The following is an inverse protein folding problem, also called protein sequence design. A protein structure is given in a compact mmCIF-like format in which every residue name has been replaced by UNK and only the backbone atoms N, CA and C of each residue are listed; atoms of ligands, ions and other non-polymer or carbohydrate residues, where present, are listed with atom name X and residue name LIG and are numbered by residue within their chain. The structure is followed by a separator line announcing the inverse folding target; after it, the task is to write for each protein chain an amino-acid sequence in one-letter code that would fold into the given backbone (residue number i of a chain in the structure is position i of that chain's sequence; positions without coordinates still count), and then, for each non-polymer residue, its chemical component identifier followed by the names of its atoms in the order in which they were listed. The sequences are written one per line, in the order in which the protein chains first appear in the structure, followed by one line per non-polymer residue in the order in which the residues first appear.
data_IF_482219428877
#
_entry.id   IF_482219428877
#
_cell.length_a   1.000
_cell.length_b   1.000
_cell.length_c   1.000
_cell.angle_alpha   90.00
_cell.angle_beta   90.00
_cell.angle_gamma   90.00
#
_symmetry.space_group_name_H-M   'P 1'
#
loop_
_entity.id
_entity.type
_entity.pdbx_description
1 polymer ?
#
# COMPACT_ATOMS: atom_id res chain seq x y z
N UNK A 1 15.48 2.59 -24.37
CA UNK A 1 14.55 2.33 -22.97
C UNK A 1 14.13 3.67 -23.11
N UNK A 2 12.47 3.41 -23.04
CA UNK A 2 11.93 4.54 -22.47
C UNK A 2 12.26 4.93 -20.93
N UNK A 3 11.41 6.04 -20.35
CA UNK A 3 12.38 6.44 -18.83
C UNK A 3 13.37 6.66 -18.13
N UNK A 4 14.50 6.49 -19.01
CA UNK A 4 15.89 6.21 -19.04
C UNK A 4 16.72 7.33 -19.74
N UNK A 5 17.00 8.28 -18.31
CA UNK A 5 17.56 9.81 -18.78
C UNK A 5 19.14 9.22 -19.43
N UNK A 6 19.96 8.93 -18.86
CA UNK A 6 21.06 8.77 -19.04
C UNK A 6 21.12 6.70 -18.63
N UNK A 7 22.79 6.84 -19.17
CA UNK A 7 23.10 5.14 -18.59
C UNK A 7 24.74 5.26 -18.55
N UNK A 8 25.29 5.06 -17.96
CA UNK A 8 26.64 4.80 -17.76
C UNK A 8 26.90 3.19 -17.69
N UNK A 9 27.96 3.11 -18.87
CA UNK A 9 28.57 1.70 -18.85
C UNK A 9 29.45 1.34 -18.32
N UNK A 10 30.44 2.73 -17.84
CA UNK A 10 31.92 2.46 -16.95
C UNK A 10 30.99 1.71 -15.71
N UNK A 11 30.23 2.70 -15.36
CA UNK A 11 30.07 2.77 -14.10
C UNK A 11 28.75 0.96 -13.75
N UNK A 12 28.36 0.87 -15.18
CA UNK A 12 26.50 0.09 -14.98
C UNK A 12 25.60 0.79 -13.66
N UNK A 13 25.91 2.07 -14.61
CA UNK A 13 24.21 3.16 -13.43
C UNK A 13 23.26 3.62 -14.78
N UNK A 14 22.52 3.87 -14.23
CA UNK A 14 21.24 4.39 -14.90
C UNK A 14 20.77 5.37 -14.21
N UNK A 15 19.83 6.56 -15.01
CA UNK A 15 19.37 7.19 -14.15
C UNK A 15 18.14 7.53 -15.25
N UNK A 16 17.06 8.28 -14.33
CA UNK A 16 15.56 7.81 -15.04
C UNK A 16 15.33 9.25 -14.87
N UNK A 17 14.41 9.72 -15.92
CA UNK A 17 13.64 11.34 -15.75
C UNK A 17 12.84 11.16 -14.54
N UNK A 18 12.69 11.94 -13.95
CA UNK A 18 11.51 12.64 -12.76
C UNK A 18 10.27 11.98 -13.23
N UNK A 19 9.72 11.20 -12.00
CA UNK A 19 8.47 10.40 -12.16
C UNK A 19 8.24 9.24 -12.80
N UNK A 20 9.35 8.88 -13.53
CA UNK A 20 9.75 7.36 -14.44
C UNK A 20 9.81 6.18 -13.36
N UNK A 21 8.72 5.05 -13.55
CA UNK A 21 8.54 3.77 -13.14
C UNK A 21 9.06 2.71 -14.16
N UNK A 22 8.81 1.54 -13.50
CA UNK A 22 9.20 0.11 -14.18
C UNK A 22 10.53 -0.32 -14.03
N UNK A 23 10.75 -1.74 -15.07
CA UNK A 23 11.74 -2.04 -15.08
C UNK A 23 13.11 -1.39 -15.58
N UNK A 24 12.82 -0.87 -16.39
CA UNK A 24 14.25 0.66 -16.89
C UNK A 24 14.41 1.65 -16.24
N UNK A 25 13.66 1.28 -14.74
CA UNK A 25 13.95 2.97 -14.21
C UNK A 25 13.99 1.83 -12.55
N UNK A 26 13.97 1.39 -12.31
CA UNK A 26 14.84 0.62 -11.38
C UNK A 26 15.94 0.96 -10.97
N UNK A 27 15.63 1.30 -9.46
CA UNK A 27 16.82 1.72 -8.24
C UNK A 27 16.96 0.84 -7.60
N UNK A 28 18.34 0.21 -7.29
CA UNK A 28 18.85 -0.55 -6.21
C UNK A 28 19.06 -0.04 -5.54
N UNK A 29 18.61 1.52 -4.55
CA UNK A 29 18.60 2.17 -3.38
C UNK A 29 17.13 2.95 -3.38
N UNK A 30 16.75 2.53 -2.34
CA UNK A 30 15.20 3.01 -1.77
C UNK A 30 15.49 4.25 -0.78
N UNK A 31 15.32 5.67 -1.45
CA UNK A 31 15.40 6.65 -0.27
C UNK A 31 15.50 6.57 1.26
N UNK A 32 16.22 6.36 2.25
CA UNK A 32 16.05 6.67 3.46
C UNK A 32 15.39 7.50 3.93
N UNK A 33 14.78 8.79 3.11
CA UNK A 33 14.06 9.72 3.97
C UNK A 33 13.06 9.97 3.22
N UNK A 34 11.67 9.37 3.67
CA UNK A 34 10.96 10.57 3.35
C UNK A 34 10.75 12.11 3.74
N UNK A 35 10.51 12.65 3.22
CA UNK A 35 11.00 14.23 3.51
C UNK A 35 9.38 14.02 3.25
N UNK A 36 8.43 14.46 4.43
CA UNK A 36 7.22 15.06 4.76
C UNK A 36 7.53 16.24 3.84
N UNK A 37 6.04 16.72 3.12
CA UNK A 37 6.11 18.09 2.48
C UNK A 37 5.72 18.43 3.51
N UNK A 38 6.31 19.94 3.58
CA UNK A 38 5.74 21.69 4.21
C UNK A 38 4.76 21.73 4.38
N UNK A 39 4.05 21.71 5.55
CA UNK A 39 2.65 22.33 5.41
C UNK A 39 2.49 23.24 4.95
N UNK A 40 1.78 23.63 3.97
CA UNK A 40 1.46 24.61 3.26
C UNK A 40 1.04 25.45 4.37
N UNK A 41 1.30 27.05 4.40
CA UNK A 41 0.59 27.72 5.68
C UNK A 41 -1.05 28.02 4.97
N UNK A 42 -1.55 27.63 5.96
CA UNK A 42 -3.32 28.00 5.49
C UNK A 42 -3.70 29.24 4.42
N UNK A 43 -4.08 29.30 3.97
CA UNK A 43 -4.66 30.70 3.03
C UNK A 43 -6.27 30.61 3.41
N UNK A 44 -6.45 31.96 3.98
CA UNK A 44 -7.72 32.34 4.88
C UNK A 44 -9.42 31.96 4.07
N UNK A 45 -10.21 31.72 5.24
CA UNK A 45 -11.49 32.04 5.17
C UNK A 45 -12.29 30.39 5.59
N UNK A 46 -12.25 29.36 5.04
CA UNK A 46 -12.76 28.33 5.08
C UNK A 46 -12.22 27.00 5.76
N UNK A 47 -11.15 27.17 5.66
CA UNK A 47 -9.81 26.18 6.13
C UNK A 47 -9.99 25.26 7.17
N UNK A 48 -10.70 25.44 8.39
CA UNK A 48 -10.30 25.33 9.28
C UNK A 48 -9.94 23.98 9.70
N UNK A 49 -8.98 23.46 10.26
CA UNK A 49 -8.41 22.12 10.39
C UNK A 49 -9.68 21.75 11.71
N UNK A 50 -10.25 20.75 11.74
CA UNK A 50 -10.87 19.74 13.23
C UNK A 50 -9.98 19.42 13.79
N UNK A 51 -9.74 19.68 14.93
CA UNK A 51 -8.42 20.02 16.04
C UNK A 51 -9.33 19.10 17.49
N UNK A 52 -8.42 18.50 18.21
CA UNK A 52 -8.51 17.87 19.40
C UNK A 52 -10.08 17.76 19.66
N UNK A 53 -10.84 17.08 18.65
CA UNK A 53 -12.23 16.55 18.96
C UNK A 53 -11.97 15.02 19.34
N UNK A 54 -13.22 14.80 20.18
CA UNK A 54 -13.98 13.27 19.40
C UNK A 54 -15.09 12.87 19.24
N UNK A 55 -14.76 12.35 17.76
CA UNK A 55 -16.42 12.59 16.76
C UNK A 55 -16.65 10.77 16.75
N UNK A 56 -17.67 10.70 16.96
CA UNK A 56 -18.00 8.91 16.56
C UNK A 56 -19.07 9.06 15.49
N UNK A 57 -19.46 10.30 14.80
CA UNK A 57 -20.31 10.30 13.24
C UNK A 57 -19.77 11.90 12.89
N UNK A 58 -19.32 11.68 12.01
CA UNK A 58 -19.04 13.17 11.02
C UNK A 58 -19.91 12.91 9.79
N UNK A 59 -20.81 14.21 10.11
CA UNK A 59 -21.57 14.60 8.38
C UNK A 59 -20.48 15.72 8.08
N UNK A 60 -19.34 15.11 6.90
CA UNK A 60 -18.83 15.75 5.96
C UNK A 60 -19.29 16.41 4.92
N UNK A 61 -18.97 17.84 5.06
CA UNK A 61 -19.46 18.47 3.93
C UNK A 61 -18.57 17.83 2.83
N UNK A 62 -18.36 17.18 1.92
CA UNK A 62 -17.81 16.65 1.01
C UNK A 62 -17.36 17.58 -0.39
N UNK A 63 -18.28 18.69 -0.23
CA UNK A 63 -18.16 19.83 -1.36
C UNK A 63 -17.03 20.77 -1.18
N UNK A 64 -15.94 20.34 -0.02
CA UNK A 64 -15.18 20.92 0.12
C UNK A 64 -13.43 21.00 -0.48
N UNK A 65 -12.46 21.52 -1.16
CA UNK A 65 -11.66 21.03 -1.43
C UNK A 65 -10.44 20.46 -0.60
N UNK A 66 -10.58 21.17 0.60
CA UNK A 66 -9.71 20.49 1.90
C UNK A 66 -10.19 20.30 2.91
N UNK A 67 -10.09 19.35 3.72
CA UNK A 67 -10.25 18.38 4.74
C UNK A 67 -9.18 18.55 5.71
N UNK A 68 -9.09 18.57 6.32
CA UNK A 68 -8.05 18.80 7.48
C UNK A 68 -8.23 18.44 9.11
N UNK A 69 -7.02 17.26 9.92
CA UNK A 69 -7.75 16.46 10.72
C UNK A 69 -6.60 16.38 11.72
N UNK A 70 -6.54 17.24 12.89
CA UNK A 70 -5.21 17.59 13.95
C UNK A 70 -5.59 16.64 14.91
N UNK A 71 -5.14 15.92 15.59
CA UNK A 71 -5.25 15.55 17.00
C UNK A 71 -6.97 15.04 17.12
N UNK A 72 -7.21 14.54 16.42
CA UNK A 72 -9.12 14.15 16.61
C UNK A 72 -9.37 12.36 16.47
N UNK A 73 -9.92 11.87 17.34
CA UNK A 73 -10.00 10.78 17.89
C UNK A 73 -11.48 10.49 17.40
N UNK A 74 -11.75 9.45 16.81
CA UNK A 74 -12.75 8.44 15.87
C UNK A 74 -12.68 7.47 16.90
N UNK A 75 -14.08 7.36 17.40
CA UNK A 75 -14.19 6.19 18.24
C UNK A 75 -15.52 5.28 18.43
N UNK A 76 -16.13 3.87 18.14
CA UNK A 76 -16.97 3.17 18.29
C UNK A 76 -17.56 2.66 16.87
N UNK A 77 -18.02 1.22 16.99
CA UNK A 77 -18.87 0.69 15.83
C UNK A 77 -19.49 1.22 14.83
N UNK A 78 -19.25 1.48 13.76
CA UNK A 78 -19.80 1.99 12.81
C UNK A 78 -19.02 3.83 12.37
N UNK A 79 -18.64 4.25 13.77
CA UNK A 79 -18.03 5.46 13.35
C UNK A 79 -16.98 5.33 11.74
N UNK A 80 -16.99 5.44 10.81
CA UNK A 80 -16.39 5.81 9.90
C UNK A 80 -16.34 7.22 8.91
N UNK A 81 -14.97 7.76 9.30
CA UNK A 81 -14.46 8.94 8.67
C UNK A 81 -14.40 8.54 7.14
N UNK A 82 -15.25 8.55 5.88
CA UNK A 82 -15.75 8.18 4.81
C UNK A 82 -15.07 9.38 3.62
N UNK A 83 -14.08 9.67 2.92
CA UNK A 83 -13.92 10.14 1.84
C UNK A 83 -14.77 9.94 0.54
N UNK A 84 -16.03 10.14 0.13
CA UNK A 84 -16.47 9.72 -1.47
C UNK A 84 -15.88 10.90 -2.45
N UNK A 85 -15.47 10.15 -3.21
CA UNK A 85 -14.60 10.87 -4.33
C UNK A 85 -15.68 11.47 -5.08
N UNK A 86 -16.63 10.58 -5.35
CA UNK A 86 -18.24 10.79 -6.53
C UNK A 86 -18.75 12.13 -5.97
N UNK A 87 -18.19 12.02 -4.37
CA UNK A 87 -19.12 13.31 -4.22
C UNK A 87 -18.64 14.53 -3.86
N UNK A 88 -17.51 14.26 -3.79
CA UNK A 88 -16.43 15.65 -3.60
C UNK A 88 -16.44 16.51 -5.59
N UNK A 89 -15.87 17.87 -5.39
CA UNK A 89 -15.60 18.68 -5.95
C UNK A 89 -14.26 18.44 -7.08
N UNK A 90 -14.09 17.52 -7.55
CA UNK A 90 -13.13 16.97 -8.45
C UNK A 90 -12.35 17.50 -9.31
N UNK A 91 -13.03 18.50 -9.88
CA UNK A 91 -12.50 19.89 -10.88
C UNK A 91 -12.02 20.71 -10.17
N UNK A 92 -11.74 20.54 -8.21
CA UNK A 92 -10.58 21.44 -7.93
C UNK A 92 -9.35 20.45 -7.16
N UNK A 93 -8.16 21.02 -6.96
CA UNK A 93 -7.64 20.65 -6.05
C UNK A 93 -7.91 19.88 -4.96
N UNK A 94 -7.78 18.57 -4.79
CA UNK A 94 -8.25 18.09 -2.96
C UNK A 94 -7.14 17.79 -2.84
N UNK A 95 -7.09 18.24 -1.01
CA UNK A 95 -5.99 18.04 -0.40
C UNK A 95 -7.05 17.55 1.32
N UNK A 96 -6.24 16.26 1.57
CA UNK A 96 -6.82 15.22 2.57
C UNK A 96 -5.94 15.43 3.80
N UNK A 97 -5.84 15.82 5.23
CA UNK A 97 -5.19 15.26 5.70
C UNK A 97 -4.84 14.82 7.11
N UNK A 98 -4.82 14.10 7.68
CA UNK A 98 -5.05 13.79 9.12
C UNK A 98 -3.46 13.48 9.61
N UNK A 99 -3.31 14.30 10.69
CA UNK A 99 -2.17 14.03 11.84
C UNK A 99 -2.15 14.09 13.39
N UNK A 100 -1.90 12.37 13.93
CA UNK A 100 -1.97 12.83 15.28
C UNK A 100 -3.36 12.20 15.69
N UNK A 101 -4.06 11.95 14.89
CA UNK A 101 -5.86 11.04 14.49
C UNK A 101 -5.46 9.79 15.15
N UNK A 102 -6.80 9.47 16.11
CA UNK A 102 -6.78 8.26 16.98
C UNK A 102 -8.10 7.58 16.35
N UNK A 103 -7.85 6.59 16.07
CA UNK A 103 -9.33 5.37 15.49
C UNK A 103 -8.97 4.78 16.71
N UNK A 104 -10.61 4.43 17.07
CA UNK A 104 -10.74 3.55 18.18
C UNK A 104 -11.67 2.34 18.41
N UNK A 105 -11.99 1.46 19.08
CA UNK A 105 -13.17 0.83 19.31
C UNK A 105 -13.91 -0.16 17.17
N UNK A 106 -13.14 -0.11 16.68
CA UNK A 106 -14.09 -0.44 15.32
C UNK A 106 -14.40 0.72 14.52
N UNK A 107 -13.46 1.85 14.90
CA UNK A 107 -13.43 3.19 14.15
C UNK A 107 -12.66 3.00 12.74
N UNK A 108 -13.31 3.75 11.64
CA UNK A 108 -12.34 3.34 10.02
C UNK A 108 -12.27 4.43 9.76
N UNK A 109 -11.22 4.60 8.83
CA UNK A 109 -11.02 5.49 7.49
C UNK A 109 -11.12 5.08 6.51
N UNK A 110 -11.85 5.57 5.46
CA UNK A 110 -11.95 5.32 4.42
C UNK A 110 -11.68 6.29 3.18
N UNK A 111 -11.53 5.76 2.13
CA UNK A 111 -11.24 6.34 0.83
C UNK A 111 -11.72 5.97 -0.22
N UNK A 112 -13.25 5.92 -0.50
CA UNK A 112 -14.10 5.52 -1.67
C UNK A 112 -14.02 5.70 -3.08
N UNK A 113 -13.54 5.56 -4.21
CA UNK A 113 -13.30 6.00 -5.49
C UNK A 113 -15.15 5.61 -6.05
N UNK A 114 -14.52 5.97 -7.63
CA UNK A 114 -15.85 5.38 -8.57
C UNK A 114 -15.41 5.67 -10.02
N UNK A 115 -16.47 4.90 -10.93
CA UNK A 115 -15.77 5.31 -12.43
C UNK A 115 -15.85 6.69 -12.85
N UNK A 116 -17.42 7.47 -12.39
CA UNK A 116 -16.84 8.88 -12.78
C UNK A 116 -15.34 9.77 -11.66
N UNK A 117 -15.34 9.45 -10.85
CA UNK A 117 -13.94 9.86 -9.86
C UNK A 117 -12.93 9.41 -10.90
N UNK A 118 -12.99 8.40 -11.38
CA UNK A 118 -11.84 7.77 -12.23
C UNK A 118 -11.10 8.67 -13.40
N UNK A 119 -11.97 9.75 -13.65
CA UNK A 119 -11.35 10.40 -15.09
C UNK A 119 -11.10 11.48 -14.26
N UNK A 120 -11.54 12.13 -13.29
CA UNK A 120 -10.87 13.31 -12.38
C UNK A 120 -9.37 13.08 -12.24
N UNK A 121 -8.95 14.03 -11.13
CA UNK A 121 -7.03 13.82 -10.65
C UNK A 121 -7.10 15.27 -9.50
N UNK A 122 -6.10 15.26 -8.93
CA UNK A 122 -5.42 16.32 -8.38
C UNK A 122 -5.94 16.25 -6.71
N UNK A 123 -5.87 14.79 -6.40
CA UNK A 123 -6.13 14.51 -5.23
C UNK A 123 -4.69 13.97 -4.31
N UNK A 124 -4.70 14.73 -3.18
CA UNK A 124 -3.39 14.60 -1.72
C UNK A 124 -3.91 13.90 -1.04
N UNK A 125 -3.49 13.19 -0.32
CA UNK A 125 -4.07 12.60 0.77
C UNK A 125 -2.84 11.79 1.43
N UNK A 126 -2.52 12.85 3.25
CA UNK A 126 -1.36 12.56 3.79
C UNK A 126 -2.12 12.16 5.44
N UNK A 127 -2.07 10.96 5.65
CA UNK A 127 -2.19 10.00 7.15
C UNK A 127 -0.87 10.03 7.32
N UNK A 128 -0.90 10.42 8.49
CA UNK A 128 0.82 10.89 9.78
C UNK A 128 0.22 10.33 10.81
N UNK A 129 0.95 10.01 12.00
CA UNK A 129 0.95 10.19 13.70
C UNK A 129 -0.01 9.68 14.37
N UNK A 130 -0.95 8.55 13.28
CA UNK A 130 -1.54 8.26 13.60
C UNK A 130 -2.23 6.90 14.70
N UNK A 131 -3.13 6.98 15.64
CA UNK A 131 -2.95 5.75 16.54
C UNK A 131 -4.41 4.78 15.86
N UNK A 132 -4.12 3.50 16.04
CA UNK A 132 -5.11 2.80 15.65
C UNK A 132 -5.73 1.66 16.47
N UNK A 133 -6.49 1.33 17.47
CA UNK A 133 -6.81 0.67 18.25
C UNK A 133 -8.24 -0.10 17.49
N UNK A 134 -8.12 -1.18 16.91
CA UNK A 134 -9.05 -2.46 16.48
C UNK A 134 -9.94 -1.47 15.31
N UNK A 135 -9.10 -0.62 14.75
CA UNK A 135 -9.14 0.21 13.57
C UNK A 135 -8.70 0.05 12.46
N UNK A 136 -8.91 0.36 10.60
CA UNK A 136 -8.02 0.08 9.78
C UNK A 136 -8.51 1.28 8.95
N UNK A 137 -7.25 1.25 7.64
CA UNK A 137 -7.78 2.56 7.06
C UNK A 137 -7.74 1.65 5.76
N UNK A 138 -9.01 1.74 4.55
CA UNK A 138 -9.30 1.38 3.49
C UNK A 138 -9.42 1.92 2.34
N UNK A 139 -8.63 1.54 1.26
CA UNK A 139 -9.09 2.40 0.14
C UNK A 139 -10.30 1.38 -1.17
N UNK A 140 -10.55 1.92 -1.55
CA UNK A 140 -11.49 1.10 -1.96
C UNK A 140 -12.06 1.68 -3.62
N UNK A 141 -12.20 0.87 -4.74
CA UNK A 141 -12.90 1.15 -5.64
C UNK A 141 -11.81 1.85 -6.29
N UNK A 142 -12.00 2.93 -7.71
CA UNK A 142 -11.17 3.49 -8.86
C UNK A 142 -11.39 5.10 -8.14
N UNK A 143 -9.74 5.11 -7.34
CA UNK A 143 -9.44 5.88 -7.35
C UNK A 143 -9.12 7.27 -8.42
N UNK A 144 -9.39 8.48 -8.22
CA UNK A 144 -9.00 9.49 -9.19
C UNK A 144 -7.54 8.92 -9.74
N UNK A 145 -7.33 9.95 -10.99
CA UNK A 145 -6.09 9.40 -11.39
C UNK A 145 -5.19 11.06 -10.72
N UNK A 146 -3.51 10.47 -10.83
CA UNK A 146 -2.59 11.27 -10.42
C UNK A 146 -2.66 11.58 -9.11
N UNK A 147 -3.09 10.68 -8.33
CA UNK A 147 -2.92 10.68 -7.15
C UNK A 147 -1.86 10.49 -6.06
N UNK A 148 -1.56 11.13 -4.71
CA UNK A 148 -0.43 11.41 -4.02
C UNK A 148 -1.08 10.81 -2.79
N UNK A 149 -0.65 9.47 -2.30
CA UNK A 149 -1.32 9.02 -1.50
C UNK A 149 -0.04 8.57 -0.39
N UNK A 150 0.08 9.04 1.01
CA UNK A 150 0.73 8.48 2.23
C UNK A 150 0.23 8.14 3.46
N UNK A 151 0.26 7.09 3.65
CA UNK A 151 0.09 6.31 5.23
C UNK A 151 1.17 6.35 5.76
N UNK A 152 1.34 6.92 6.86
CA UNK A 152 2.85 6.96 7.53
C UNK A 152 2.55 7.14 9.02
N UNK A 153 3.97 6.45 9.23
CA UNK A 153 3.80 6.37 11.43
C UNK A 153 2.59 6.03 12.14
N UNK A 154 2.15 4.69 11.49
CA UNK A 154 1.07 4.62 12.34
C UNK A 154 1.12 3.77 13.25
N UNK A 155 0.37 3.93 14.53
CA UNK A 155 1.18 2.65 15.66
C UNK A 155 -0.50 2.21 15.60
N UNK A 156 -0.67 0.49 15.47
CA UNK A 156 -1.84 -0.09 15.51
C UNK A 156 -1.76 -0.81 16.59
N UNK A 157 -2.77 -1.54 17.23
CA UNK A 157 -2.92 -2.23 17.82
C UNK A 157 -4.44 -3.26 17.58
N UNK A 158 -4.10 -4.75 16.87
CA UNK A 158 -5.77 -4.94 16.25
C UNK A 158 -5.96 -6.29 18.14
N UNK A 159 -7.06 -5.83 18.36
CA UNK A 159 -7.63 -6.80 19.50
C UNK A 159 -9.03 -7.83 19.16
N UNK A 160 -9.67 -7.28 18.42
CA UNK A 160 -11.01 -7.89 17.91
C UNK A 160 -11.65 -7.64 16.41
N UNK A 161 -12.02 -8.41 15.92
CA UNK A 161 -12.53 -8.52 14.20
C UNK A 161 -13.43 -7.04 14.53
N UNK A 162 -13.40 -6.44 13.35
CA UNK A 162 -13.99 -5.48 12.73
C UNK A 162 -14.96 -5.82 11.95
N UNK A 163 -16.16 -5.22 12.62
CA UNK A 163 -17.39 -5.36 12.13
C UNK A 163 -17.83 -4.27 11.10
N UNK A 164 -17.64 -5.07 10.06
CA UNK A 164 -17.67 -4.49 7.92
C UNK A 164 -19.64 -4.79 8.31
N UNK A 165 -19.98 -4.66 8.10
CA UNK A 165 -21.72 -4.30 7.57
C UNK A 165 -22.04 -5.30 6.17
N UNK A 166 -20.83 -5.20 5.61
CA UNK A 166 -21.18 -6.01 3.68
C UNK A 166 -19.69 -6.83 3.26
N UNK A 167 -19.07 -7.09 3.93
CA UNK A 167 -17.99 -7.76 3.58
C UNK A 167 -18.22 -9.22 3.99
N UNK A 168 -18.02 -10.54 2.93
CA UNK A 168 -18.22 -11.47 3.53
C UNK A 168 -16.71 -12.49 4.53
N UNK A 169 -15.70 -11.17 4.04
CA UNK A 169 -14.33 -11.56 4.47
C UNK A 169 -13.69 -10.97 6.53
N UNK A 170 -13.94 -11.05 7.09
CA UNK A 170 -13.81 -10.31 8.81
C UNK A 170 -12.55 -10.77 8.37
N UNK A 171 -11.44 -10.13 8.40
CA UNK A 171 -10.16 -10.03 8.99
C UNK A 171 -9.40 -8.85 8.89
N UNK A 172 -8.33 -9.18 10.25
CA UNK A 172 -8.08 -7.65 10.74
C UNK A 172 -7.24 -7.09 10.00
N UNK A 173 -6.67 -5.98 9.40
CA UNK A 173 -5.93 -5.19 8.94
C UNK A 173 -5.27 -4.19 9.52
N UNK A 174 -3.82 -3.41 9.04
CA UNK A 174 -4.09 -2.10 9.16
C UNK A 174 -4.57 -1.46 8.04
N UNK A 175 -3.72 -1.67 6.98
CA UNK A 175 -4.88 -1.09 6.04
C UNK A 175 -5.56 -1.95 5.08
N UNK A 176 -6.41 -1.79 4.09
CA UNK A 176 -7.22 -3.14 3.46
C UNK A 176 -7.24 -2.36 1.79
N UNK A 177 -7.28 -3.03 1.44
CA UNK A 177 -7.43 -2.47 -0.19
C UNK A 177 -8.63 -3.27 -0.77
N UNK A 178 -9.55 -2.75 -1.96
CA UNK A 178 -10.68 -3.50 -2.03
C UNK A 178 -11.02 -2.74 -3.21
N UNK A 179 -10.58 -4.17 -4.18
CA UNK A 179 -11.07 -3.73 -5.74
C UNK A 179 -10.31 -2.37 -5.93
N UNK A 180 -9.44 -1.87 -6.01
CA UNK A 180 -8.57 -0.67 -5.94
C UNK A 180 -8.14 -0.71 -7.28
N UNK A 181 -8.51 0.08 -8.11
CA UNK A 181 -7.15 0.83 -9.41
C UNK A 181 -6.97 2.13 -9.48
N UNK A 182 -5.21 2.44 -9.50
CA UNK A 182 -4.45 3.60 -9.46
C UNK A 182 -4.03 3.31 -10.88
N UNK A 183 -4.26 4.69 -11.60
CA UNK A 183 -3.83 5.10 -12.30
C UNK A 183 -3.09 6.68 -12.53
N UNK A 184 -1.44 6.31 -13.20
CA UNK A 184 -0.66 7.09 -12.54
C UNK A 184 -0.78 7.92 -11.69
N UNK A 185 -0.82 6.82 -10.45
CA UNK A 185 -0.78 7.36 -8.75
C UNK A 185 0.37 6.39 -7.67
N UNK A 186 0.51 7.26 -7.17
CA UNK A 186 1.32 6.89 -6.01
C UNK A 186 0.56 6.85 -4.39
N UNK A 187 0.92 5.43 -4.10
CA UNK A 187 0.42 4.98 -2.66
C UNK A 187 1.79 4.42 -1.76
N UNK A 188 1.79 4.84 -0.84
CA UNK A 188 2.94 5.06 0.15
C UNK A 188 2.13 4.54 1.19
N UNK A 189 2.65 3.52 2.01
CA UNK A 189 2.27 2.66 3.49
C UNK A 189 3.63 2.48 3.82
N UNK A 190 4.32 3.75 5.25
CA UNK A 190 5.89 4.03 5.48
C UNK A 190 5.59 3.65 7.21
N UNK A 191 6.71 3.33 7.90
CA UNK A 191 7.02 3.49 9.38
C UNK A 191 5.80 3.04 10.28
N UNK A 192 4.59 1.94 9.66
CA UNK A 192 3.65 0.78 10.44
C UNK A 192 4.46 0.44 11.70
N UNK A 193 4.26 0.81 13.14
CA UNK A 193 4.40 -0.40 14.05
C UNK A 193 3.12 -0.78 14.24
N UNK A 194 3.14 -2.18 14.32
CA UNK A 194 1.44 -3.35 14.25
C UNK A 194 1.20 -4.19 15.32
N UNK A 195 0.76 -4.12 16.22
CA UNK A 195 0.64 -5.59 16.91
C UNK A 195 -0.50 -5.71 17.26
N UNK A 196 -0.72 -7.48 16.95
CA UNK A 196 -2.23 -8.39 16.82
C UNK A 196 -2.39 -9.11 18.30
N UNK A 197 -3.18 -9.19 18.54
CA UNK A 197 -3.07 -10.19 19.57
C UNK A 197 -3.25 -11.53 19.23
N UNK A 198 -3.72 -11.48 17.98
CA UNK A 198 -4.27 -13.09 17.80
C UNK A 198 -3.59 -13.44 16.47
N UNK A 199 -3.22 -14.35 16.11
CA UNK A 199 -2.33 -14.94 14.80
C UNK A 199 -2.72 -14.91 13.51
N UNK A 200 -3.95 -14.23 13.28
CA UNK A 200 -4.93 -14.44 12.28
C UNK A 200 -5.06 -12.56 11.51
N UNK A 201 -4.18 -11.70 11.95
CA UNK A 201 -3.89 -10.46 11.07
C UNK A 201 -2.98 -10.73 10.10
N UNK A 202 -3.51 -9.68 9.10
CA UNK A 202 -2.66 -9.06 7.59
C UNK A 202 -2.11 -7.33 8.24
N UNK A 203 -0.47 -7.20 7.38
CA UNK A 203 -0.07 -5.90 7.84
C UNK A 203 -1.22 -5.08 6.39
N UNK A 204 -0.61 -5.27 5.47
CA UNK A 204 -1.69 -5.27 4.41
C UNK A 204 -2.98 -6.14 4.09
N UNK A 205 -4.01 -6.12 3.66
CA UNK A 205 -4.65 -6.80 3.23
C UNK A 205 -5.51 -6.59 1.87
N UNK A 206 -5.08 -7.23 0.71
CA UNK A 206 -6.10 -7.03 -0.27
C UNK A 206 -7.19 -8.09 -0.35
N UNK A 207 -8.84 -7.48 -0.40
CA UNK A 207 -10.00 -8.63 -0.64
C UNK A 207 -9.75 -9.01 -1.94
N UNK A 208 -9.93 -8.10 -2.86
CA UNK A 208 -10.22 -8.14 -4.42
C UNK A 208 -9.26 -8.34 -5.41
N UNK A 209 -9.11 -7.19 -5.98
CA UNK A 209 -8.17 -6.90 -7.07
C UNK A 209 -7.45 -5.17 -6.60
N UNK A 210 -6.05 -5.83 -6.93
CA UNK A 210 -5.30 -4.34 -7.17
C UNK A 210 -4.48 -4.25 -8.49
N UNK A 211 -5.39 -2.74 -9.26
CA UNK A 211 -4.55 -3.02 -10.65
C UNK A 211 -3.74 -1.85 -10.61
N UNK A 212 -2.08 -1.87 -10.79
CA UNK A 212 -1.70 -0.39 -10.79
C UNK A 212 -0.80 -0.05 -12.78
N UNK A 213 -1.58 0.89 -13.09
CA UNK A 213 -1.44 1.16 -14.26
C UNK A 213 -0.89 2.84 -14.74
N UNK A 214 -0.22 3.04 -15.92
CA UNK A 214 -0.11 4.35 -15.94
C UNK A 214 0.92 4.88 -15.22
N UNK A 215 2.09 4.18 -15.35
CA UNK A 215 3.28 4.28 -13.92
C UNK A 215 2.57 4.66 -12.60
N UNK A 216 1.58 3.90 -12.02
CA UNK A 216 1.44 3.47 -10.54
C UNK A 216 2.44 3.13 -9.72
N UNK A 217 2.40 3.24 -8.58
CA UNK A 217 2.69 2.91 -7.63
C UNK A 217 2.38 2.35 -6.41
N UNK A 218 2.82 1.21 -5.81
CA UNK A 218 2.49 1.25 -4.12
C UNK A 218 3.70 0.95 -3.85
N UNK A 219 3.75 1.45 -2.80
CA UNK A 219 5.16 1.21 -1.29
C UNK A 219 4.66 0.56 -0.20
N UNK A 220 5.15 -0.56 -0.06
CA UNK A 220 4.75 -0.95 1.96
C UNK A 220 6.53 -0.68 2.34
N UNK A 221 6.64 0.36 3.69
CA UNK A 221 8.31 0.30 3.88
C UNK A 221 8.45 0.82 4.87
N UNK A 222 9.93 0.35 5.54
CA UNK A 222 9.86 0.45 7.53
C UNK A 222 8.95 0.08 8.10
N UNK A 223 7.50 -0.87 7.76
CA UNK A 223 7.21 -1.53 8.39
C UNK A 223 7.36 -2.50 9.36
N UNK A 224 6.69 -2.68 10.78
CA UNK A 224 6.60 -4.19 11.59
C UNK A 224 5.71 -4.55 12.37
N UNK A 225 5.90 -5.26 11.88
CA UNK A 225 4.37 -6.17 12.24
C UNK A 225 4.75 -7.57 13.28
N UNK A 226 4.35 -7.61 14.23
CA UNK A 226 4.06 -8.41 15.36
C UNK A 226 2.49 -9.02 15.68
N UNK A 227 2.59 -10.37 15.76
CA UNK A 227 1.53 -11.14 15.33
C UNK A 227 0.92 -11.55 14.32
N UNK A 228 1.06 -11.29 13.36
CA UNK A 228 0.70 -10.82 11.90
C UNK A 228 0.79 -12.02 11.44
N UNK A 229 -0.33 -13.12 10.52
CA UNK A 229 0.06 -14.06 9.78
C UNK A 229 0.52 -13.64 8.43
N UNK A 230 0.55 -12.36 7.77
CA UNK A 230 1.12 -11.91 6.58
C UNK A 230 1.27 -10.63 6.50
N UNK A 231 2.71 -10.29 6.11
CA UNK A 231 2.71 -8.86 5.90
C UNK A 231 1.76 -8.30 4.82
N UNK A 232 1.41 -8.82 3.69
CA UNK A 232 0.65 -8.14 2.55
C UNK A 232 0.56 -9.87 1.83
N UNK A 233 -1.24 -9.88 2.21
CA UNK A 233 -2.28 -11.07 1.17
C UNK A 233 -2.88 -10.33 0.50
N UNK A 234 -2.48 -10.62 -0.84
CA UNK A 234 -2.87 -10.62 -2.17
C UNK A 234 -3.77 -11.59 -2.32
N UNK A 235 -5.25 -11.33 -3.16
CA UNK A 235 -5.76 -11.55 -3.99
C UNK A 235 -5.43 -12.44 -5.23
N UNK A 236 -5.82 -10.81 -5.95
CA UNK A 236 -5.14 -10.72 -7.20
C UNK A 236 -4.68 -9.02 -7.76
N UNK A 237 -3.75 -10.03 -8.39
CA UNK A 237 -2.54 -7.98 -8.07
C UNK A 237 -2.44 -8.15 -10.13
N UNK A 238 -2.61 -7.33 -10.62
CA UNK A 238 -2.00 -6.88 -11.55
C UNK A 238 -1.19 -5.51 -11.88
N UNK A 239 0.47 -5.62 -11.65
CA UNK A 239 1.11 -4.30 -12.52
C UNK A 239 1.18 -4.46 -13.94
N UNK A 240 1.23 -3.09 -14.37
CA UNK A 240 0.97 -3.53 -15.84
C UNK A 240 1.45 -1.32 -16.21
N UNK A 241 1.62 -1.75 -17.20
CA UNK A 241 2.27 0.01 -18.00
C UNK A 241 3.19 0.53 -16.97
N UNK A 242 4.62 0.56 -16.96
CA UNK A 242 5.64 1.09 -16.41
C UNK A 242 5.55 1.18 -14.51
N UNK A 243 4.38 0.43 -14.28
CA UNK A 243 3.88 0.17 -12.49
C UNK A 243 4.99 -0.28 -11.98
N UNK A 244 5.05 0.39 -10.45
CA UNK A 244 5.71 -1.01 -9.55
C UNK A 244 4.87 -1.14 -8.20
N UNK A 245 4.82 -2.50 -7.63
CA UNK A 245 4.48 -2.90 -6.58
C UNK A 245 5.62 -3.27 -5.78
N UNK A 246 6.27 -2.45 -4.48
CA UNK A 246 6.88 -2.78 -3.82
C UNK A 246 6.83 -2.81 -2.38
N UNK A 247 7.51 -3.96 -1.76
CA UNK A 247 7.48 -4.49 -0.10
C UNK A 247 9.31 -4.16 0.12
N UNK A 248 9.62 -3.28 0.81
CA UNK A 248 10.88 -2.80 1.20
C UNK A 248 10.95 -2.56 2.79
N UNK A 249 12.35 -3.23 3.12
CA UNK A 249 12.57 -3.46 4.61
C UNK A 249 11.40 -3.41 5.52
N UNK A 250 10.86 -4.14 5.32
CA UNK A 250 9.76 -4.35 6.44
C UNK A 250 10.06 -5.73 7.46
N UNK A 251 9.72 -5.53 8.70
CA UNK A 251 10.12 -6.24 9.68
C UNK A 251 8.76 -7.36 9.71
N UNK A 252 8.66 -8.67 10.37
CA UNK A 252 7.62 -9.37 11.01
C UNK A 252 8.33 -9.99 12.18
N UNK A 253 7.78 -10.38 13.30
CA UNK A 253 8.54 -10.94 14.38
C UNK A 253 8.11 -12.49 14.29
N UNK A 254 7.32 -13.13 13.39
CA UNK A 254 6.49 -14.05 13.35
C UNK A 254 5.51 -14.32 12.27
N UNK A 255 5.15 -15.35 11.17
CA UNK A 255 4.06 -15.26 10.38
C UNK A 255 4.40 -16.59 9.32
N UNK A 256 3.33 -16.48 8.88
CA UNK A 256 3.67 -17.29 7.32
C UNK A 256 4.54 -16.87 6.42
N UNK A 257 3.99 -15.71 5.82
CA UNK A 257 4.55 -14.76 4.79
C UNK A 257 4.93 -13.46 4.39
N UNK A 258 5.95 -12.69 4.06
CA UNK A 258 6.30 -11.65 3.46
C UNK A 258 5.13 -11.06 2.36
N UNK A 259 5.33 -11.85 1.63
CA UNK A 259 4.30 -11.84 0.45
C UNK A 259 2.80 -13.46 0.77
N UNK A 260 2.10 -13.22 0.30
CA UNK A 260 1.19 -14.38 0.25
C UNK A 260 0.18 -14.54 -0.91
N UNK A 261 0.41 -14.56 -1.90
CA UNK A 261 -0.64 -14.84 -3.13
C UNK A 261 -1.99 -15.99 -2.94
N UNK A 262 -2.84 -15.46 -3.39
CA UNK A 262 -4.57 -16.42 -3.36
C UNK A 262 -3.89 -16.70 -4.68
N UNK A 263 -4.59 -16.25 -5.55
CA UNK A 263 -5.50 -16.50 -6.75
C UNK A 263 -4.56 -16.41 -8.09
N UNK A 264 -4.52 -14.42 -8.58
CA UNK A 264 -3.60 -14.17 -9.56
C UNK A 264 -2.98 -13.05 -9.16
N UNK A 265 -1.20 -13.20 -9.82
CA UNK A 265 -0.45 -12.42 -10.03
C UNK A 265 -0.04 -12.12 -11.17
N UNK A 266 0.02 -10.89 -11.65
CA UNK A 266 0.56 -10.60 -13.16
C UNK A 266 1.32 -9.42 -13.10
N UNK A 267 2.50 -9.55 -13.60
CA UNK A 267 3.32 -8.19 -14.27
C UNK A 267 3.74 -8.00 -15.47
N UNK A 268 3.86 -6.92 -16.20
CA UNK A 268 3.35 -6.92 -17.68
C UNK A 268 3.56 -5.10 -17.89
N UNK A 269 4.14 -5.22 -19.69
CA UNK A 269 4.19 -4.31 -19.98
C UNK A 269 5.57 -3.38 -18.55
N UNK A 270 6.60 -3.64 -18.92
CA UNK A 270 8.07 -3.40 -18.69
C UNK A 270 7.44 -2.92 -16.39
N UNK A 271 7.16 -3.18 -16.15
CA UNK A 271 6.60 -3.25 -14.65
C UNK A 271 7.55 -4.44 -13.74
N UNK A 272 7.38 -3.84 -12.39
CA UNK A 272 8.12 -4.38 -11.56
C UNK A 272 7.32 -5.03 -10.38
N UNK A 273 7.13 -5.79 -9.53
CA UNK A 273 7.17 -6.19 -7.99
C UNK A 273 8.40 -6.69 -7.51
N UNK A 274 8.71 -5.97 -6.88
CA UNK A 274 9.95 -5.78 -5.35
C UNK A 274 9.64 -6.67 -4.18
N UNK A 275 10.24 -7.10 -3.66
CA UNK A 275 10.35 -7.67 -2.36
C UNK A 275 11.82 -8.05 -1.81
N UNK A 276 12.47 -6.71 -0.84
CA UNK A 276 13.77 -6.54 -1.30
C UNK A 276 14.16 -5.88 0.06
N UNK A 277 14.71 -6.64 0.87
CA UNK A 277 15.63 -6.09 2.39
C UNK A 277 14.37 -6.60 3.42
N UNK A 278 13.19 -7.31 3.40
CA UNK A 278 12.52 -7.45 4.52
C UNK A 278 13.10 -8.60 5.17
N UNK A 279 12.56 -9.15 6.87
CA UNK A 279 12.68 -9.73 7.58
C UNK A 279 12.28 -10.11 8.34
N UNK A 280 12.24 -11.35 9.16
CA UNK A 280 11.60 -12.01 10.15
C UNK A 280 11.71 -12.98 9.96
N UNK A 281 10.95 -14.04 11.27
CA UNK A 281 11.05 -15.40 11.51
C UNK A 281 9.37 -16.15 11.10
N UNK A 282 9.48 -15.67 9.08
CA UNK A 282 8.14 -16.11 8.66
C UNK A 282 8.10 -17.73 8.23
N UNK A 283 7.67 -18.59 7.69
CA UNK A 283 7.63 -19.86 7.51
C UNK A 283 8.43 -19.57 5.77
N UNK A 284 7.67 -19.00 5.34
CA UNK A 284 7.85 -18.40 3.74
C UNK A 284 7.98 -16.53 3.60
N UNK A 285 9.11 -16.07 2.31
CA UNK A 285 9.37 -15.13 2.14
C UNK A 285 7.99 -14.84 0.86
N UNK A 286 7.66 -15.74 -0.04
CA UNK A 286 6.15 -15.54 -0.94
C UNK A 286 5.85 -17.20 -0.85
N UNK A 287 4.60 -16.56 -0.75
CA UNK A 287 4.09 -17.96 -0.67
C UNK A 287 2.47 -17.78 -1.86
N UNK A 288 2.48 -18.92 -2.25
CA UNK A 288 2.36 -19.00 -3.80
C UNK A 288 1.24 -19.81 -4.08
N UNK A 289 -0.35 -19.83 -4.26
CA UNK A 289 -1.34 -20.66 -4.31
C UNK A 289 -1.22 -21.24 -6.21
N UNK A 290 -1.42 -20.43 -6.79
CA UNK A 290 -2.19 -20.54 -8.15
C UNK A 290 -1.75 -19.52 -9.40
N UNK A 291 -2.10 -18.33 -9.94
CA UNK A 291 -1.47 -18.09 -10.98
C UNK A 291 0.13 -16.89 -11.04
N UNK A 292 1.24 -17.13 -11.81
CA UNK A 292 1.86 -16.23 -11.74
C UNK A 292 2.29 -15.77 -12.63
N UNK A 293 2.25 -14.78 -13.83
CA UNK A 293 2.45 -14.49 -14.64
C UNK A 293 3.48 -13.15 -14.92
N UNK A 294 4.53 -13.39 -15.88
CA UNK A 294 5.47 -12.32 -16.05
C UNK A 294 6.02 -11.96 -17.28
N UNK A 295 5.61 -10.87 -17.99
CA UNK A 295 5.34 -10.53 -19.35
C UNK A 295 6.23 -9.24 -20.03
N UNK A 296 6.36 -9.26 -21.52
CA UNK A 296 6.57 -7.75 -21.93
C UNK A 296 7.74 -7.03 -21.17
N UNK A 297 8.88 -7.59 -21.03
CA UNK A 297 9.78 -6.93 -20.48
C UNK A 297 9.72 -6.65 -19.03
N UNK A 298 9.34 -7.10 -17.92
CA UNK A 298 8.74 -7.22 -16.44
C UNK A 298 9.55 -7.82 -15.71
N UNK A 299 9.46 -7.07 -14.87
CA UNK A 299 10.37 -7.92 -13.52
C UNK A 299 10.02 -8.52 -12.26
N UNK A 300 10.44 -9.28 -11.57
CA UNK A 300 10.21 -9.78 -10.43
C UNK A 300 11.40 -10.14 -9.53
N UNK A 301 11.55 -8.52 -9.04
CA UNK A 301 12.70 -8.93 -7.82
C UNK A 301 12.42 -8.95 -5.99
N UNK A 302 13.18 -9.98 -6.08
CA UNK A 302 13.37 -10.38 -4.93
C UNK A 302 14.92 -10.73 -4.25
N UNK A 303 15.19 -9.59 -3.52
CA UNK A 303 16.50 -9.73 -3.06
C UNK A 303 16.31 -9.49 -1.22
N UNK A 304 17.74 -9.67 -0.53
CA UNK A 304 18.35 -9.63 0.50
C UNK A 304 17.27 -9.81 2.25
N UNK A 305 15.91 -10.70 1.52
CA UNK A 305 15.12 -10.79 2.52
C UNK A 305 15.31 -11.95 3.44
N UNK A 306 15.61 -12.47 4.79
CA UNK A 306 15.66 -12.96 5.94
C UNK A 306 14.58 -13.13 6.24
N UNK A 307 14.51 -14.52 5.87
CA UNK A 307 13.30 -15.64 6.50
C UNK A 307 13.50 -16.23 7.96
N UNK A 308 14.38 -16.13 8.37
CA UNK A 308 15.04 -17.10 9.52
C UNK A 308 14.90 -18.35 9.06
N UNK A 309 14.35 -19.50 10.16
CA UNK A 309 14.41 -20.95 9.54
C UNK A 309 13.42 -21.25 8.38
N UNK A 310 12.94 -20.26 7.40
CA UNK A 310 11.84 -20.54 6.49
C UNK A 310 12.60 -20.76 5.33
N UNK A 311 11.64 -20.62 4.49
CA UNK A 311 11.57 -20.58 3.27
C UNK A 311 11.84 -19.81 1.93
N UNK A 312 12.43 -19.51 0.98
CA UNK A 312 11.92 -18.12 -0.30
C UNK A 312 10.49 -18.55 -0.57
N UNK A 313 10.32 -19.54 -0.95
CA UNK A 313 9.16 -20.16 -2.20
C UNK A 313 8.43 -21.38 -1.53
N UNK A 314 7.47 -20.96 -1.22
CA UNK A 314 6.14 -22.17 -1.55
C UNK A 314 5.24 -21.88 -2.43
N UNK A 315 5.15 -23.08 -3.50
CA UNK A 315 4.38 -23.24 -4.54
C UNK A 315 3.35 -24.49 -4.19
N UNK A 316 1.96 -24.14 -3.89
CA UNK A 316 1.26 -25.09 -4.40
C UNK A 316 1.39 -26.20 -5.35
N UNK A 317 1.20 -27.21 -5.68
CA UNK A 317 0.90 -28.27 -6.99
C UNK A 317 0.27 -27.53 -7.86
N UNK A 318 -0.64 -26.66 -7.71
CA UNK A 318 -1.62 -26.62 -8.70
C UNK A 318 -0.79 -25.00 -9.25
N UNK A 319 0.12 -24.89 -8.61
CA UNK A 319 0.24 -23.16 -9.02
C UNK A 319 1.05 -23.18 -10.75
N UNK A 320 0.84 -22.15 -11.40
CA UNK A 320 1.11 -21.70 -12.85
C UNK A 320 2.44 -20.79 -12.81
N UNK A 321 3.20 -20.85 -13.25
CA UNK A 321 4.50 -19.91 -13.57
C UNK A 321 4.98 -19.78 -14.35
N UNK A 322 4.52 -18.58 -14.75
CA UNK A 322 5.00 -18.17 -16.55
C UNK A 322 6.27 -17.01 -16.37
N UNK A 323 6.72 -16.92 -17.12
CA UNK A 323 7.68 -15.82 -17.58
C UNK A 323 8.27 -15.96 -19.07
N UNK A 324 8.35 -15.20 -19.69
CA UNK A 324 8.36 -14.94 -21.11
C UNK A 324 9.55 -14.48 -21.32
N UNK A 325 9.90 -14.38 -22.65
CA UNK A 325 11.61 -14.28 -22.83
C UNK A 325 11.88 -13.13 -22.50
N UNK A 326 11.36 -12.26 -22.45
CA UNK A 326 11.80 -11.20 -22.39
C UNK A 326 11.95 -10.27 -20.72
N UNK A 327 11.05 -11.27 -20.10
CA UNK A 327 10.90 -11.10 -18.50
C UNK A 327 11.70 -11.76 -17.92
N UNK A 328 12.08 -11.58 -16.34
CA UNK A 328 13.13 -11.84 -15.44
C UNK A 328 12.71 -11.96 -14.27
N UNK A 329 13.34 -13.03 -13.12
CA UNK A 329 12.94 -13.16 -12.04
C UNK A 329 14.79 -13.16 -11.49
N UNK A 330 14.72 -11.73 -10.11
CA UNK A 330 16.01 -12.02 -9.45
C UNK A 330 15.39 -12.48 -7.91
N UNK A 331 16.59 -13.13 -8.01
CA UNK A 331 16.48 -13.86 -6.41
C UNK A 331 17.78 -14.43 -6.10
N UNK A 332 18.23 -12.77 -4.84
CA UNK A 332 19.54 -13.08 -4.59
C UNK A 332 20.07 -12.40 -3.56
N UNK A 333 20.88 -12.65 -2.40
CA UNK A 333 21.11 -12.01 -1.19
C UNK A 333 20.23 -12.22 0.11
N UNK A 334 19.64 -13.43 -0.35
CA UNK A 334 18.30 -14.36 1.00
C UNK A 334 18.95 -15.18 1.58
N UNK A 335 18.83 -15.07 3.17
CA UNK A 335 18.90 -16.07 4.07
C UNK A 335 18.10 -16.48 4.59
N UNK A 336 18.08 -17.82 4.48
CA UNK A 336 17.45 -19.23 5.35
C UNK A 336 18.17 -19.89 6.43
N UNK A 337 17.74 -19.81 7.49
CA UNK A 337 18.33 -20.81 8.55
C UNK A 337 19.05 -22.26 7.67
N UNK A 338 19.64 -22.98 8.20
CA UNK A 338 20.47 -24.32 7.95
C UNK A 338 19.50 -25.22 8.78
#
# INVERSE_FOLDING_TARGET
MPGTESVDRASCSCSCKDGWHGASCLPFEVPDTFVPPVAERAVDGDTGCVVNQTLAEITLNMWKPHHCYVGVTFSGVGAALTFSFESMPLHLPINITLTGCTFREGALLQFVGGAEAAESSGVVIRVSQTVMRSSVVVFALFLPQHCDIAVTEVDAVQSSILFWPDTVNKRLSVVTLDDVVLTASSLLVSNVKAHALKKEAYGLYLIEKLTLVGGSSLYVRYCSFVGYMHLFHVNILSVRDHSVCALLNNTMSSGISLLYQHNEFSVSDHSVLRVVGNSGSVSYAIYSLNLITVQESSWLDWRDNDVGVGAMFHEAESTFFAIDSSSALTLTGCKMGS
#
